data_IF_216995530988
#
_entry.id   IF_216995530988
#
_cell.length_a   1.000
_cell.length_b   1.000
_cell.length_c   1.000
_cell.angle_alpha   90.00
_cell.angle_beta   90.00
_cell.angle_gamma   90.00
#
_symmetry.space_group_name_H-M   'P 1'
#
loop_
_entity.id
_entity.type
_entity.pdbx_description
1 polymer ?
#
# COMPACT_ATOMS: atom_id res chain seq x y z
N UNK A 1 57.19 6.98 -37.92
CA UNK A 1 56.29 5.77 -37.99
C UNK A 1 56.03 5.77 -36.59
N UNK A 2 54.57 6.68 -36.59
CA UNK A 2 53.53 6.79 -35.58
C UNK A 2 53.78 6.60 -34.38
N UNK A 3 53.27 8.22 -34.10
CA UNK A 3 52.25 8.49 -32.53
C UNK A 3 51.42 7.77 -32.17
N UNK A 4 51.71 7.31 -31.03
CA UNK A 4 49.61 7.01 -30.30
C UNK A 4 49.84 7.73 -28.95
N UNK A 5 49.42 8.65 -29.10
CA UNK A 5 48.60 9.18 -27.67
C UNK A 5 47.29 8.66 -26.99
N UNK A 6 47.23 8.17 -25.85
CA UNK A 6 46.20 7.11 -25.18
C UNK A 6 45.52 8.15 -24.14
N UNK A 7 44.18 9.16 -25.01
CA UNK A 7 43.57 9.50 -23.92
C UNK A 7 42.53 8.76 -23.08
N UNK A 8 43.38 8.81 -21.87
CA UNK A 8 42.03 7.91 -21.06
C UNK A 8 40.56 9.34 -20.58
N UNK A 9 39.42 8.48 -21.23
CA UNK A 9 38.46 9.32 -21.39
C UNK A 9 38.19 8.90 -19.80
N UNK A 10 37.60 10.18 -19.19
CA UNK A 10 36.69 10.29 -17.82
C UNK A 10 35.07 9.99 -18.42
N UNK A 11 34.91 9.36 -17.99
CA UNK A 11 33.03 8.73 -18.21
C UNK A 11 32.88 9.63 -17.14
N UNK A 12 32.33 10.65 -17.11
CA UNK A 12 31.24 11.05 -15.99
C UNK A 12 30.31 10.23 -15.86
N UNK A 13 30.21 9.43 -14.54
CA UNK A 13 28.47 9.03 -13.93
C UNK A 13 27.79 10.19 -13.84
N UNK A 14 26.66 9.96 -14.79
CA UNK A 14 25.50 10.94 -14.70
C UNK A 14 24.88 10.32 -13.99
N UNK A 15 24.82 11.17 -12.30
CA UNK A 15 23.72 10.95 -11.55
C UNK A 15 22.22 11.19 -12.07
N UNK A 16 21.46 9.67 -12.43
CA UNK A 16 19.81 9.96 -12.03
C UNK A 16 19.70 10.68 -11.22
N UNK A 17 19.28 11.62 -11.11
CA UNK A 17 18.11 12.02 -10.19
C UNK A 17 16.98 11.47 -10.51
N UNK A 18 16.44 11.06 -10.53
CA UNK A 18 15.21 10.41 -10.84
C UNK A 18 14.08 10.79 -10.14
N UNK A 19 13.91 12.25 -10.44
CA UNK A 19 13.08 12.93 -10.02
C UNK A 19 11.70 11.73 -9.92
N UNK A 20 11.05 11.33 -8.71
CA UNK A 20 9.57 10.46 -8.80
C UNK A 20 8.83 11.38 -9.28
N UNK A 21 8.14 10.88 -10.07
CA UNK A 21 6.62 11.96 -10.19
C UNK A 21 5.61 11.37 -9.43
N UNK A 22 5.15 12.71 -9.18
CA UNK A 22 3.73 12.01 -8.28
C UNK A 22 3.37 11.52 -9.40
N UNK A 23 1.95 10.63 -8.51
CA UNK A 23 1.52 10.23 -9.01
C UNK A 23 -0.40 11.22 -9.54
N UNK A 24 -0.76 10.84 -11.01
CA UNK A 24 -1.79 11.15 -10.67
C UNK A 24 -3.21 10.46 -9.70
N UNK A 25 -4.42 10.92 -9.34
CA UNK A 25 -5.26 10.40 -8.83
C UNK A 25 -5.52 9.42 -9.56
N UNK A 26 -5.38 9.04 -10.36
CA UNK A 26 -6.17 7.59 -10.93
C UNK A 26 -4.89 6.58 -11.01
N UNK A 27 -3.89 6.79 -11.05
CA UNK A 27 -3.01 5.86 -10.66
C UNK A 27 -2.84 5.64 -9.65
N UNK A 28 -2.78 6.63 -8.13
CA UNK A 28 -2.58 6.15 -6.94
C UNK A 28 -3.77 5.09 -6.48
N UNK A 29 -5.09 5.69 -7.74
CA UNK A 29 -6.67 4.82 -6.99
C UNK A 29 -6.36 3.38 -7.77
N UNK A 30 -5.96 3.06 -8.93
CA UNK A 30 -5.61 2.04 -9.52
C UNK A 30 -4.29 1.01 -8.98
N UNK A 31 -3.12 2.02 -8.56
CA UNK A 31 -2.41 1.12 -7.31
C UNK A 31 -2.54 0.59 -5.89
N UNK A 32 -3.93 1.77 -5.28
CA UNK A 32 -4.61 1.15 -4.41
C UNK A 32 -5.53 -0.13 -4.51
N UNK A 33 -6.22 -0.04 -5.53
CA UNK A 33 -7.24 -1.35 -5.93
C UNK A 33 -6.57 -2.34 -6.35
N UNK A 34 -5.17 -2.35 -7.15
CA UNK A 34 -4.19 -3.89 -7.32
C UNK A 34 -3.67 -4.37 -5.42
N UNK A 35 -3.33 -3.65 -4.48
CA UNK A 35 -3.02 -4.03 -3.93
C UNK A 35 -3.84 -4.17 -2.83
N UNK A 36 -5.24 -4.29 -2.69
CA UNK A 36 -6.59 -4.72 -1.84
C UNK A 36 -7.02 -5.51 -2.82
N UNK A 37 -6.95 -6.14 -3.70
CA UNK A 37 -7.19 -7.19 -4.52
C UNK A 37 -6.32 -8.18 -4.62
N UNK A 38 -5.11 -7.98 -4.30
CA UNK A 38 -3.77 -9.40 -3.67
C UNK A 38 -4.20 -9.06 -2.31
N UNK A 39 -4.95 -8.77 -1.63
CA UNK A 39 -5.40 -9.04 -0.10
C UNK A 39 -6.46 -9.97 -0.32
N UNK A 40 -7.74 -10.02 -0.98
CA UNK A 40 -8.58 -10.42 -1.04
C UNK A 40 -8.38 -11.81 -2.42
N UNK A 41 -7.82 -11.48 -3.13
CA UNK A 41 -7.33 -13.29 -3.59
C UNK A 41 -6.58 -14.08 -2.84
N UNK A 42 -5.91 -13.47 -1.77
CA UNK A 42 -5.29 -14.21 -0.39
C UNK A 42 -5.99 -14.99 0.27
N UNK A 43 -6.81 -14.17 0.82
CA UNK A 43 -7.85 -14.71 1.87
C UNK A 43 -8.97 -15.42 1.12
N UNK A 44 -9.62 -15.03 0.06
CA UNK A 44 -10.56 -15.60 -0.75
C UNK A 44 -11.98 -15.16 -0.39
N UNK A 45 -12.83 -15.48 -0.69
CA UNK A 45 -14.47 -15.39 -0.29
C UNK A 45 -15.06 -13.79 -1.52
N UNK A 46 -16.17 -13.10 -1.13
CA UNK A 46 -17.15 -13.19 -2.03
C UNK A 46 -16.80 -10.80 -0.93
N UNK A 47 -16.22 -9.81 -1.77
CA UNK A 47 -16.23 -8.96 -1.46
C UNK A 47 -17.03 -8.04 -2.24
N UNK A 48 -17.53 -6.74 -0.96
CA UNK A 48 -18.12 -5.89 -1.34
C UNK A 48 -17.05 -4.63 -1.53
N UNK A 49 -17.01 -3.25 -2.22
CA UNK A 49 -16.19 -2.63 -2.05
C UNK A 49 -17.24 -1.28 -1.74
N UNK A 50 -16.86 -0.24 -1.12
CA UNK A 50 -17.03 1.06 -0.79
C UNK A 50 -16.18 2.19 -0.74
N UNK A 51 -16.21 3.58 -1.41
CA UNK A 51 -15.53 3.97 -1.32
C UNK A 51 -15.74 5.24 -0.05
N UNK A 52 -14.17 5.46 0.60
CA UNK A 52 -14.19 6.08 2.26
C UNK A 52 -14.21 7.44 1.65
N UNK A 53 -14.38 7.86 0.74
CA UNK A 53 -13.85 9.26 -0.33
C UNK A 53 -12.34 9.89 -0.27
N UNK A 54 -11.73 10.97 -0.44
CA UNK A 54 -10.56 11.01 -0.63
C UNK A 54 -10.37 12.39 0.32
N UNK A 55 -9.13 12.28 0.82
CA UNK A 55 -8.57 12.93 2.08
C UNK A 55 -7.30 14.10 1.26
N UNK A 56 -7.53 15.13 1.55
CA UNK A 56 -5.81 16.06 1.58
C UNK A 56 -4.95 15.47 2.28
N UNK A 57 -3.63 15.35 1.27
CA UNK A 57 -2.56 15.38 1.41
C UNK A 57 -1.47 16.08 1.17
N UNK A 58 0.05 16.26 1.62
CA UNK A 58 0.81 17.07 1.25
C UNK A 58 2.15 16.33 0.86
N UNK A 59 2.60 17.33 0.01
CA UNK A 59 3.45 16.03 -0.67
C UNK A 59 4.73 16.90 -0.36
N UNK A 60 4.71 18.01 -0.03
CA UNK A 60 6.24 19.42 0.55
C UNK A 60 5.26 20.05 1.27
N UNK A 61 5.13 21.47 2.17
CA UNK A 61 4.69 22.37 2.53
C UNK A 61 4.31 23.30 1.65
N UNK A 62 4.07 23.01 0.42
CA UNK A 62 3.56 24.14 -1.04
C UNK A 62 2.98 23.29 -1.68
N UNK A 63 2.70 22.22 -2.09
CA UNK A 63 2.41 21.12 -2.90
C UNK A 63 1.70 20.26 -2.00
N UNK A 64 0.07 20.41 -2.19
CA UNK A 64 -0.96 19.85 -1.93
C UNK A 64 -1.39 19.01 -3.08
N UNK A 65 -2.02 18.05 -2.36
CA UNK A 65 -2.61 16.61 -3.49
C UNK A 65 -4.07 15.90 -2.07
N UNK A 66 -4.29 15.15 -3.16
CA UNK A 66 -5.13 13.70 -2.70
C UNK A 66 -4.69 12.59 -2.39
N UNK A 67 -5.26 11.48 -1.54
CA UNK A 67 -5.85 10.41 -1.45
C UNK A 67 -6.92 10.11 -1.15
N UNK A 68 -6.95 9.04 -1.94
CA UNK A 68 -8.13 7.82 -2.27
C UNK A 68 -8.19 7.02 -1.12
N UNK A 69 -9.75 6.62 -0.90
CA UNK A 69 -9.34 5.70 -0.05
C UNK A 69 -10.94 4.72 0.06
N UNK A 70 -10.49 3.76 0.21
CA UNK A 70 -11.28 2.73 -0.01
C UNK A 70 -11.35 1.14 0.72
N UNK A 71 -12.53 1.21 0.87
CA UNK A 71 -13.17 0.04 1.91
C UNK A 71 -13.87 -1.05 1.39
N UNK A 72 -13.31 -2.38 1.54
CA UNK A 72 -13.63 -3.63 1.53
C UNK A 72 -14.73 -4.59 2.54
N UNK A 73 -15.52 -5.34 2.42
CA UNK A 73 -15.67 -6.04 3.32
C UNK A 73 -16.33 -7.52 2.51
N UNK A 74 -16.04 -8.20 3.40
CA UNK A 74 -16.78 -9.72 3.48
C UNK A 74 -17.59 -10.31 4.27
N UNK A 75 -18.63 -10.75 4.95
CA UNK A 75 -19.34 -11.33 5.48
C UNK A 75 -19.91 -12.81 5.69
N UNK A 76 -18.69 -13.64 5.14
CA UNK A 76 -18.69 -15.04 4.93
C UNK A 76 -17.98 -15.61 6.53
N UNK A 77 -18.69 -16.50 6.60
CA UNK A 77 -18.17 -17.97 7.78
C UNK A 77 -16.48 -18.17 7.20
N UNK A 78 -15.84 -17.55 8.09
CA UNK A 78 -14.23 -17.64 7.92
C UNK A 78 -13.66 -17.74 9.15
N UNK A 79 -12.65 -18.54 9.21
CA UNK A 79 -11.37 -18.71 10.53
C UNK A 79 -10.49 -17.18 10.58
N UNK A 80 -11.41 -16.34 10.97
CA UNK A 80 -10.64 -15.01 11.38
C UNK A 80 -9.05 -14.79 11.98
N UNK A 81 -8.49 -15.43 12.60
CA UNK A 81 -7.55 -15.76 13.45
C UNK A 81 -6.60 -16.45 11.94
N UNK A 82 -7.22 -17.59 11.19
CA UNK A 82 -6.08 -17.90 10.07
C UNK A 82 -5.73 -16.82 8.90
N UNK A 83 -7.41 -15.73 8.96
CA UNK A 83 -6.73 -15.02 7.32
C UNK A 83 -5.90 -13.91 8.12
N UNK A 84 -5.80 -13.33 9.20
CA UNK A 84 -4.65 -12.47 10.39
C UNK A 84 -3.48 -12.68 10.16
N UNK A 85 -3.09 -13.87 10.46
CA UNK A 85 -1.91 -14.86 10.20
C UNK A 85 -1.61 -14.41 8.82
N UNK A 86 -2.02 -15.27 8.28
CA UNK A 86 -2.00 -15.02 6.19
C UNK A 86 -1.20 -14.29 5.81
N UNK A 87 -2.26 -12.57 6.27
CA UNK A 87 -2.30 -11.19 5.70
C UNK A 87 -0.96 -11.06 6.13
N UNK A 88 -0.70 -11.20 7.68
CA UNK A 88 0.40 -10.43 8.45
C UNK A 88 1.87 -11.31 7.87
N UNK A 89 2.19 -12.35 7.35
CA UNK A 89 2.78 -13.39 6.36
C UNK A 89 3.46 -12.80 5.51
N UNK A 90 2.03 -12.23 4.67
CA UNK A 90 1.88 -11.70 2.91
C UNK A 90 2.57 -10.12 3.18
N UNK A 91 2.03 -9.68 3.64
CA UNK A 91 2.77 -8.04 4.15
C UNK A 91 4.27 -8.10 4.63
N UNK A 92 4.55 -9.07 5.85
CA UNK A 92 6.11 -8.98 6.06
C UNK A 92 6.60 -9.52 5.16
N UNK A 93 6.46 -10.80 4.09
CA UNK A 93 7.52 -10.67 3.10
C UNK A 93 7.14 -9.84 1.59
N UNK A 94 6.78 -9.08 1.44
CA UNK A 94 6.68 -7.96 0.88
C UNK A 94 7.59 -6.94 1.42
N UNK A 95 8.05 -6.67 2.50
CA UNK A 95 8.52 -5.93 3.34
C UNK A 95 8.05 -5.11 3.71
N UNK A 96 6.69 -4.72 4.01
CA UNK A 96 6.07 -4.31 4.86
C UNK A 96 6.32 -3.99 6.24
N UNK A 97 5.96 -3.52 7.04
CA UNK A 97 5.92 -2.83 8.49
C UNK A 97 4.46 -3.19 9.00
N UNK A 98 4.15 -4.44 9.01
CA UNK A 98 3.01 -4.70 9.67
C UNK A 98 2.99 -4.76 11.35
N UNK A 99 2.05 -3.80 11.65
CA UNK A 99 1.73 -3.72 13.50
C UNK A 99 0.42 -4.34 13.58
N UNK A 100 0.15 -5.08 14.74
CA UNK A 100 -1.15 -5.90 15.25
C UNK A 100 -1.85 -4.27 16.27
N UNK A 101 -2.90 -4.04 16.20
CA UNK A 101 -3.13 -2.82 17.21
C UNK A 101 -3.76 -3.85 18.36
N UNK A 102 -4.05 -3.40 19.43
CA UNK A 102 -4.69 -3.97 20.76
C UNK A 102 -5.69 -4.62 20.70
N UNK A 103 -6.39 -6.10 20.68
CA UNK A 103 -7.24 -6.62 20.85
C UNK A 103 -8.41 -5.90 21.69
N UNK A 104 -9.56 -5.05 21.49
CA UNK A 104 -10.85 -4.95 22.64
C UNK A 104 -11.02 -5.93 23.06
N UNK A 105 -11.57 -5.78 24.38
CA UNK A 105 -11.76 -6.90 25.40
C UNK A 105 -13.37 -6.94 24.87
N UNK A 106 -14.27 -6.78 24.17
CA UNK A 106 -15.39 -6.87 24.15
C UNK A 106 -15.62 -7.14 22.75
N UNK A 107 -15.04 -7.12 22.16
CA UNK A 107 -15.29 -8.02 20.62
C UNK A 107 -13.64 -8.71 20.09
N UNK A 108 -12.94 -10.01 19.32
CA UNK A 108 -12.42 -10.26 19.25
C UNK A 108 -11.71 -9.60 17.95
N UNK A 109 -11.85 -8.65 17.12
CA UNK A 109 -11.42 -7.83 15.89
C UNK A 109 -9.96 -8.00 16.27
N UNK A 110 -9.24 -9.07 15.26
CA UNK A 110 -7.34 -8.38 15.50
C UNK A 110 -7.62 -7.65 13.82
N UNK A 111 -6.75 -6.30 13.99
CA UNK A 111 -6.53 -5.21 13.39
C UNK A 111 -5.06 -5.55 13.21
N UNK A 112 -4.53 -5.53 11.95
CA UNK A 112 -3.31 -4.96 11.47
C UNK A 112 -3.30 -3.94 10.84
N UNK A 113 -2.28 -2.82 10.86
CA UNK A 113 -1.97 -2.02 10.25
C UNK A 113 -0.52 -1.76 9.74
N UNK A 114 -0.73 -1.46 8.18
CA UNK A 114 0.71 -1.33 7.51
C UNK A 114 0.69 0.10 6.82
N UNK A 115 2.03 0.64 5.91
CA UNK A 115 2.34 1.70 5.97
C UNK A 115 3.45 1.05 4.51
N UNK A 116 3.15 0.61 3.22
CA UNK A 116 3.93 0.44 2.31
C UNK A 116 4.78 1.23 1.72
N UNK A 117 6.28 0.52 0.71
CA UNK A 117 7.25 2.00 0.63
C UNK A 117 6.57 3.20 -0.60
N UNK A 118 5.17 3.03 -1.17
CA UNK A 118 5.15 4.32 -1.53
C UNK A 118 3.95 5.12 -0.97
N UNK A 119 4.11 4.25 0.21
CA UNK A 119 3.04 5.35 1.22
C UNK A 119 1.53 5.22 1.30
N UNK A 120 1.31 4.03 0.80
CA UNK A 120 -0.01 3.97 1.02
C UNK A 120 0.00 2.80 2.19
N UNK A 121 -1.65 3.79 3.42
CA UNK A 121 -1.41 2.91 4.49
C UNK A 121 -2.96 1.74 4.44
N UNK A 122 -2.70 0.67 4.84
CA UNK A 122 -3.60 -0.30 4.95
C UNK A 122 -3.69 -0.58 6.37
N UNK A 123 -5.46 -0.97 6.26
CA UNK A 123 -5.42 -1.55 7.53
C UNK A 123 -6.65 -2.82 7.09
N UNK A 124 -6.06 -4.24 7.60
CA UNK A 124 -7.02 -5.03 7.64
C UNK A 124 -7.35 -5.68 9.11
N UNK A 125 -8.32 -6.37 8.74
CA UNK A 125 -9.07 -6.54 10.65
C UNK A 125 -10.41 -7.58 10.29
N UNK A 126 -10.01 -8.68 11.05
CA UNK A 126 -10.56 -10.20 10.58
C UNK A 126 -11.45 -10.58 12.08
N UNK A 127 -12.69 -10.92 12.06
CA UNK A 127 -13.23 -11.91 13.28
C UNK A 127 -13.84 -12.66 12.60
N UNK A 128 -13.75 -13.83 13.40
CA UNK A 128 -15.09 -15.24 12.72
C UNK A 128 -16.58 -15.04 12.35
N UNK A 129 -16.11 -14.57 10.70
CA UNK A 129 -17.28 -14.59 10.05
C UNK A 129 -17.92 -13.17 9.74
N UNK A 130 -16.18 -12.67 9.58
CA UNK A 130 -16.50 -11.09 8.82
C UNK A 130 -14.55 -10.62 8.74
N UNK A 131 -14.49 -10.33 7.37
CA UNK A 131 -13.14 -9.44 6.98
C UNK A 131 -13.17 -8.17 6.80
N UNK A 132 -12.61 -7.22 6.64
CA UNK A 132 -12.73 -5.98 6.16
C UNK A 132 -11.63 -5.30 5.94
N UNK A 133 -11.31 -4.47 5.04
CA UNK A 133 -10.04 -4.43 4.36
C UNK A 133 -10.40 -2.65 4.18
N UNK A 134 -9.12 -1.71 4.73
CA UNK A 134 -9.31 -0.47 4.14
C UNK A 134 -8.11 0.20 3.34
N UNK A 135 -7.64 1.13 2.55
CA UNK A 135 -6.86 1.44 2.24
C UNK A 135 -6.55 3.28 1.96
N UNK A 136 -5.56 3.79 2.55
CA UNK A 136 -5.72 5.22 1.44
C UNK A 136 -4.32 5.33 1.22
N UNK A 137 -4.59 5.53 -0.73
CA UNK A 137 -3.49 5.29 -1.43
C UNK A 137 -2.21 6.58 -1.15
N UNK A 138 -1.42 6.08 -2.20
CA UNK A 138 -0.36 7.53 -1.83
C UNK A 138 -0.94 8.80 -1.95
N UNK A 139 -0.18 9.83 -1.98
CA UNK A 139 -0.75 10.97 -2.09
C UNK A 139 -0.29 11.49 -3.48
N UNK A 140 -1.52 11.75 -3.98
CA UNK A 140 -1.68 12.18 -5.74
C UNK A 140 -1.90 13.54 -5.82
N UNK A 141 -0.91 13.95 -6.77
CA UNK A 141 -1.24 15.47 -7.33
C UNK A 141 -3.01 15.22 -7.56
N UNK A 142 -3.45 16.66 -7.84
CA UNK A 142 -4.78 17.41 -8.22
C UNK A 142 -4.65 17.95 -9.45
#
# INVERSE_FOLDING_TARGET
>A
MSSRSVILSIAAVALLTGCAAVPSEAEASAHLAEQLDSVEQLVGGEWSASALGSRECSHTLTLRGTQAGEYRFTQEPVDGDEKFELVLEAWTDLGYEPRELPKPATNPIRTLEATTPDGTALTFSATDGSLTLEGLGACSAN
#
